data_IF_275947883909
#
_entry.id   IF_275947883909
#
_cell.length_a   1.000
_cell.length_b   1.000
_cell.length_c   1.000
_cell.angle_alpha   90.00
_cell.angle_beta   90.00
_cell.angle_gamma   90.00
#
_symmetry.space_group_name_H-M   'P 1'
#
loop_
_entity.id
_entity.type
_entity.pdbx_description
1 polymer ?
#
# COMPACT_ATOMS: atom_id res chain seq x y z
N UNK A 1 -16.12 -28.84 17.46
CA UNK A 1 -16.14 -27.43 18.11
C UNK A 1 -16.77 -26.45 17.76
N UNK A 2 -17.31 -25.98 19.52
CA UNK A 2 -18.43 -25.45 19.45
C UNK A 2 -17.88 -24.04 19.18
N UNK A 3 -18.88 -23.17 18.26
CA UNK A 3 -18.51 -21.65 17.54
C UNK A 3 -18.22 -20.77 18.89
N UNK A 4 -18.86 -21.09 20.00
CA UNK A 4 -18.49 -19.94 20.86
C UNK A 4 -17.15 -20.44 21.34
N UNK A 5 -16.91 -21.66 21.83
CA UNK A 5 -15.95 -22.27 22.17
C UNK A 5 -14.37 -21.44 21.45
N UNK A 6 -14.62 -21.14 19.94
CA UNK A 6 -13.31 -20.99 18.98
C UNK A 6 -13.60 -19.61 19.12
N UNK A 7 -14.70 -19.03 19.20
CA UNK A 7 -14.86 -17.53 18.96
C UNK A 7 -13.98 -16.89 20.21
N UNK A 8 -14.29 -17.42 21.55
CA UNK A 8 -13.63 -17.18 22.85
C UNK A 8 -11.81 -17.34 22.69
N UNK A 9 -11.63 -18.30 22.21
CA UNK A 9 -10.20 -19.02 21.95
C UNK A 9 -9.70 -17.43 20.89
N UNK A 10 -10.19 -17.39 19.73
CA UNK A 10 -9.78 -16.34 18.74
C UNK A 10 -9.40 -15.29 19.82
N UNK A 11 -10.37 -14.59 20.75
CA UNK A 11 -10.81 -13.39 21.25
C UNK A 11 -9.32 -13.58 22.01
N UNK A 12 -9.12 -14.17 23.11
CA UNK A 12 -7.64 -14.66 23.84
C UNK A 12 -6.23 -14.12 23.08
N UNK A 13 -6.47 -15.19 22.01
CA UNK A 13 -5.36 -15.20 21.06
C UNK A 13 -4.83 -13.61 20.47
N UNK A 14 -6.34 -12.67 20.54
CA UNK A 14 -5.77 -11.92 19.49
C UNK A 14 -5.52 -11.06 20.57
N UNK A 15 -6.00 -10.51 21.82
CA UNK A 15 -5.37 -10.20 23.09
C UNK A 15 -3.96 -10.33 23.60
N UNK A 16 -3.20 -11.69 23.62
CA UNK A 16 -2.02 -11.75 23.88
C UNK A 16 -1.25 -11.73 22.90
N UNK A 17 -1.48 -11.75 21.49
CA UNK A 17 -0.78 -10.97 20.27
C UNK A 17 -0.26 -9.33 20.80
N UNK A 18 -1.43 -8.63 21.38
CA UNK A 18 -1.44 -7.16 21.72
C UNK A 18 -0.65 -6.84 22.93
N UNK A 19 -0.60 -8.18 23.91
CA UNK A 19 0.75 -7.92 25.08
C UNK A 19 2.06 -8.21 24.62
N UNK A 20 2.44 -9.06 23.72
CA UNK A 20 3.49 -9.56 22.91
C UNK A 20 3.56 -8.59 22.29
N UNK A 21 3.12 -7.35 22.08
CA UNK A 21 3.73 -6.38 21.10
C UNK A 21 3.32 -6.24 19.77
N UNK A 22 2.77 -7.56 19.37
CA UNK A 22 2.41 -7.56 17.88
C UNK A 22 1.12 -6.60 17.64
N UNK A 23 0.26 -6.84 16.46
CA UNK A 23 -0.67 -6.07 15.90
C UNK A 23 -1.62 -7.08 15.63
N UNK A 24 -2.97 -6.61 15.56
CA UNK A 24 -3.82 -7.60 15.11
C UNK A 24 -4.76 -6.69 13.57
N UNK A 25 -4.44 -5.70 13.50
CA UNK A 25 -4.27 -5.08 11.79
C UNK A 25 -3.35 -4.21 11.63
N UNK A 26 -3.26 -3.90 10.22
CA UNK A 26 -1.94 -2.41 9.93
C UNK A 26 -3.13 -1.52 10.08
N UNK A 27 -2.41 -0.22 10.98
CA UNK A 27 -3.11 0.48 10.76
C UNK A 27 -3.83 1.64 9.82
N UNK A 28 -4.94 2.04 10.26
CA UNK A 28 -5.40 2.77 9.05
C UNK A 28 -4.76 4.25 8.46
N UNK A 29 -3.81 4.79 7.75
CA UNK A 29 -3.07 6.23 7.28
C UNK A 29 -3.93 7.37 7.70
N UNK A 30 -5.10 6.85 7.99
CA UNK A 30 -6.45 8.18 8.56
C UNK A 30 -6.46 8.28 10.21
N UNK A 31 -5.45 8.99 10.80
CA UNK A 31 -5.84 8.96 12.11
C UNK A 31 -7.18 9.48 12.77
N UNK A 32 -8.17 10.74 12.07
CA UNK A 32 -9.25 10.74 12.44
C UNK A 32 -10.11 10.04 12.04
N UNK A 33 -10.12 8.82 10.95
CA UNK A 33 -11.17 7.41 10.57
C UNK A 33 -11.10 6.04 11.25
N UNK A 34 -9.82 6.43 12.29
CA UNK A 34 -9.17 5.40 12.88
C UNK A 34 -10.30 4.40 13.71
N UNK A 35 -11.05 5.48 13.98
CA UNK A 35 -12.44 4.74 15.22
C UNK A 35 -13.43 4.05 14.69
N UNK A 36 -13.53 4.56 12.98
CA UNK A 36 -13.96 3.54 11.94
C UNK A 36 -14.15 2.55 11.56
N UNK A 37 -12.49 3.05 11.18
CA UNK A 37 -11.66 1.99 10.04
C UNK A 37 -10.08 1.66 10.84
N UNK A 38 -10.31 0.95 11.87
CA UNK A 38 -8.92 0.68 12.51
C UNK A 38 -7.62 0.60 11.78
N UNK A 39 -7.75 -0.36 10.65
CA UNK A 39 -6.69 -1.20 9.47
C UNK A 39 -7.77 -2.11 8.65
N UNK A 40 -6.23 -2.45 8.12
CA UNK A 40 -6.38 -3.42 7.23
C UNK A 40 -6.31 -4.97 8.23
N UNK A 41 -7.08 -5.63 8.50
CA UNK A 41 -7.25 -7.40 9.42
C UNK A 41 -7.19 -8.57 8.17
N UNK A 42 -6.46 -9.57 8.81
CA UNK A 42 -6.57 -10.94 7.76
C UNK A 42 -7.66 -11.55 7.99
N UNK A 43 -8.29 -11.68 6.80
CA UNK A 43 -9.69 -12.29 5.88
C UNK A 43 -10.74 -11.35 6.08
N UNK A 44 -10.45 -9.84 5.85
CA UNK A 44 -11.48 -8.61 5.71
C UNK A 44 -11.60 -8.11 4.12
N UNK A 45 -13.30 -8.45 3.78
CA UNK A 45 -13.36 -7.90 2.48
C UNK A 45 -13.42 -6.42 2.70
N UNK A 46 -13.04 -5.69 1.90
CA UNK A 46 -13.23 -4.25 1.60
C UNK A 46 -13.70 -4.10 0.49
N UNK A 47 -14.48 -3.08 0.24
CA UNK A 47 -15.19 -2.42 -1.30
C UNK A 47 -14.80 -0.80 -1.05
N UNK A 48 -14.55 -0.18 -1.89
CA UNK A 48 -14.06 1.13 -2.34
C UNK A 48 -14.99 1.57 -3.43
N UNK A 49 -15.88 1.69 -3.06
CA UNK A 49 -17.49 2.78 -4.18
C UNK A 49 -16.79 4.38 -4.03
N UNK A 50 -16.90 4.83 -5.34
CA UNK A 50 -16.83 5.80 -5.44
C UNK A 50 -17.45 6.06 -6.62
N UNK A 51 -17.98 8.09 -7.15
CA UNK A 51 -18.86 8.16 -8.58
C UNK A 51 -17.50 8.40 -9.19
N UNK A 52 -17.62 8.64 -10.86
CA UNK A 52 -16.53 8.99 -11.72
C UNK A 52 -15.60 9.57 -11.57
N UNK A 53 -14.32 9.55 -11.33
CA UNK A 53 -13.05 10.47 -11.15
C UNK A 53 -13.35 10.52 -9.58
N UNK A 54 -13.79 10.48 -9.04
CA UNK A 54 -14.05 10.26 -7.54
C UNK A 54 -12.54 9.42 -7.17
N UNK A 55 -11.18 9.66 -7.46
CA UNK A 55 -10.26 9.35 -6.81
C UNK A 55 -10.26 8.02 -6.53
N UNK A 56 -11.05 6.83 -6.77
CA UNK A 56 -11.06 5.75 -6.01
C UNK A 56 -9.91 4.72 -6.18
N UNK A 57 -8.79 4.86 -7.12
CA UNK A 57 -8.16 4.02 -7.25
C UNK A 57 -6.47 4.84 -6.71
N UNK A 58 -6.52 5.97 -6.65
CA UNK A 58 -5.40 6.54 -5.28
C UNK A 58 -5.89 6.21 -4.62
N UNK A 59 -7.08 6.43 -3.64
CA UNK A 59 -7.25 5.89 -2.51
C UNK A 59 -6.98 4.67 -2.02
N UNK A 60 -7.33 3.45 -2.86
CA UNK A 60 -7.40 2.28 -2.58
C UNK A 60 -6.03 2.25 -2.35
N UNK A 61 -5.11 1.99 -3.98
CA UNK A 61 -3.57 1.99 -3.87
C UNK A 61 -2.51 2.60 -2.47
N UNK A 62 -3.04 4.02 -1.87
CA UNK A 62 -2.31 4.59 -0.95
C UNK A 62 -3.08 3.75 -0.23
N UNK A 63 -4.22 3.83 0.53
CA UNK A 63 -4.64 3.01 1.99
C UNK A 63 -4.70 1.55 2.35
N UNK A 64 -4.56 0.86 0.99
CA UNK A 64 -4.74 -0.45 1.22
C UNK A 64 -3.07 -1.49 0.55
N UNK A 65 -2.20 -0.21 -0.23
CA UNK A 65 -0.89 -0.78 -0.46
C UNK A 65 0.17 -0.14 0.00
N UNK A 66 0.35 1.29 -0.54
CA UNK A 66 1.38 2.17 -0.35
C UNK A 66 1.60 1.97 1.61
N UNK A 67 0.93 2.95 1.79
CA UNK A 67 0.78 2.80 3.35
C UNK A 67 1.19 1.35 4.00
N UNK A 68 -0.04 0.44 3.92
CA UNK A 68 0.85 -0.57 4.66
C UNK A 68 1.83 -1.73 4.28
N UNK A 69 2.67 -1.18 2.86
CA UNK A 69 3.95 -1.56 2.45
C UNK A 69 5.29 -0.60 3.16
N UNK A 70 4.55 0.41 3.67
CA UNK A 70 5.52 1.24 4.07
C UNK A 70 5.69 1.37 5.51
N UNK A 71 4.73 0.81 6.01
CA UNK A 71 4.19 0.28 7.55
C UNK A 71 5.28 -1.07 7.80
N UNK A 72 4.81 -1.77 7.23
CA UNK A 72 5.50 -3.14 7.18
C UNK A 72 6.90 -3.02 7.12
N UNK A 73 7.72 -2.49 6.23
CA UNK A 73 8.90 -1.94 5.95
C UNK A 73 9.66 -1.40 7.04
N UNK A 74 9.04 -0.31 7.95
CA UNK A 74 9.46 0.63 8.48
C UNK A 74 9.60 -0.23 10.10
N UNK A 75 8.37 -0.80 9.87
CA UNK A 75 8.36 -1.36 11.63
C UNK A 75 9.16 -3.20 11.68
N UNK A 76 9.00 -3.64 10.42
CA UNK A 76 9.35 -5.38 10.10
C UNK A 76 8.85 -6.48 11.13
N UNK A 77 7.54 -6.20 11.48
CA UNK A 77 6.78 -6.72 12.52
C UNK A 77 5.58 -7.09 11.85
N UNK A 78 5.90 -7.04 10.21
CA UNK A 78 4.54 -7.31 9.16
C UNK A 78 4.83 -8.01 8.33
N UNK A 79 4.92 -9.18 7.83
CA UNK A 79 5.04 -9.95 6.89
C UNK A 79 3.70 -9.26 5.56
N UNK A 80 4.00 -8.94 4.66
CA UNK A 80 2.61 -8.67 3.62
C UNK A 80 3.33 -8.87 2.32
N UNK A 81 2.21 -9.42 1.32
CA UNK A 81 1.89 -9.91 0.04
C UNK A 81 1.06 -9.14 -0.46
N UNK A 82 1.19 -8.43 -1.95
CA UNK A 82 -0.03 -7.74 -2.57
C UNK A 82 0.06 -8.40 -3.82
N UNK A 83 -1.32 -8.81 -4.38
CA UNK A 83 -1.37 -9.43 -5.41
C UNK A 83 -2.55 -8.45 -6.04
N UNK A 84 -1.68 -7.89 -6.67
CA UNK A 84 -2.82 -6.59 -7.82
C UNK A 84 -3.12 -7.01 -9.28
N UNK A 85 -4.61 -7.12 -8.82
CA UNK A 85 -4.82 -7.03 -10.60
C UNK A 85 -5.54 -6.17 -11.29
N UNK A 86 -4.41 -5.11 -11.87
CA UNK A 86 -4.91 -3.86 -12.60
C UNK A 86 -5.47 -4.24 -14.04
N UNK A 87 -7.04 -3.90 -13.87
CA UNK A 87 -8.00 -3.59 -14.62
C UNK A 87 -7.69 -2.01 -15.77
N UNK A 88 -8.01 -1.16 -15.18
CA UNK A 88 -7.51 0.09 -16.14
C UNK A 88 -6.38 0.46 -16.03
N UNK A 89 -5.15 0.31 -15.42
CA UNK A 89 -3.97 1.16 -15.30
C UNK A 89 -2.68 -0.13 -15.37
N UNK A 90 -1.90 0.30 -16.29
CA UNK A 90 -0.38 -0.77 -16.60
C UNK A 90 0.17 -0.52 -14.49
N UNK A 91 0.82 -1.77 -14.73
CA UNK A 91 1.67 -2.11 -13.63
C UNK A 91 2.99 -1.08 -13.37
N UNK A 92 3.38 -0.72 -14.99
CA UNK A 92 4.37 0.75 -14.56
C UNK A 92 3.76 2.07 -14.26
N UNK A 93 2.05 2.29 -14.63
CA UNK A 93 1.72 3.09 -14.28
C UNK A 93 1.43 3.54 -12.48
N UNK A 94 1.18 2.27 -12.16
CA UNK A 94 0.85 1.89 -10.75
C UNK A 94 2.03 2.31 -9.91
N UNK A 95 3.21 1.52 -10.36
CA UNK A 95 4.60 1.78 -9.58
C UNK A 95 5.16 3.18 -9.92
N UNK A 96 4.91 4.09 -10.86
CA UNK A 96 5.10 5.58 -11.13
C UNK A 96 4.34 6.31 -9.95
N UNK A 97 3.27 6.35 -9.28
CA UNK A 97 1.90 6.15 -8.59
C UNK A 97 2.87 6.11 -7.28
N UNK A 98 2.96 5.23 -6.67
CA UNK A 98 4.25 4.43 -5.99
C UNK A 98 5.53 5.40 -5.73
N UNK A 99 6.39 5.59 -6.31
CA UNK A 99 7.28 6.18 -6.47
C UNK A 99 6.91 8.06 -6.43
N UNK A 100 6.24 8.64 -6.89
CA UNK A 100 5.51 10.24 -6.58
C UNK A 100 5.32 10.16 -5.35
N UNK A 101 4.16 9.18 -4.67
CA UNK A 101 4.34 9.50 -3.65
C UNK A 101 5.36 9.08 -2.65
N UNK A 102 5.97 7.67 -2.79
CA UNK A 102 7.53 7.68 -1.85
C UNK A 102 8.49 9.31 -2.05
N UNK A 103 8.27 9.87 -3.69
CA UNK A 103 9.08 11.14 -2.96
C UNK A 103 8.89 12.00 -2.49
N UNK A 104 8.03 12.25 -2.48
CA UNK A 104 6.31 13.40 -1.40
C UNK A 104 7.22 12.66 0.10
N UNK A 105 6.65 11.65 0.53
CA UNK A 105 6.75 11.00 1.50
C UNK A 105 8.02 11.31 2.31
N UNK A 106 9.01 10.88 1.74
CA UNK A 106 10.80 10.54 1.66
C UNK A 106 11.43 12.64 1.99
N UNK A 107 10.96 13.36 1.38
CA UNK A 107 10.93 14.80 1.52
C UNK A 107 10.09 15.20 2.45
N UNK A 108 9.50 14.80 3.60
CA UNK A 108 8.62 16.24 4.15
C UNK A 108 7.55 16.59 3.69
N UNK A 109 6.93 16.26 2.47
CA UNK A 109 6.05 16.90 1.60
C UNK A 109 6.37 17.99 1.16
N UNK A 110 7.88 18.05 0.55
CA UNK A 110 8.29 19.43 0.10
C UNK A 110 8.82 19.20 -1.01
N UNK A 111 8.72 18.08 -1.59
CA UNK A 111 8.82 17.66 -3.69
C UNK A 111 7.38 17.11 -3.78
N UNK A 112 6.94 17.23 -4.88
CA UNK A 112 5.72 16.89 -5.36
C UNK A 112 6.22 16.61 -6.55
N UNK A 113 5.78 15.64 -7.16
CA UNK A 113 6.33 15.23 -8.49
C UNK A 113 5.46 14.46 -9.10
N UNK A 114 4.46 14.64 -9.97
CA UNK A 114 3.39 13.87 -10.79
C UNK A 114 3.71 12.73 -11.48
N UNK A 115 3.05 11.61 -11.62
CA UNK A 115 3.98 10.82 -12.48
C UNK A 115 3.58 10.70 -13.73
N UNK A 116 2.94 12.07 -14.65
CA UNK A 116 3.30 12.33 -15.92
C UNK A 116 4.67 12.98 -15.59
N UNK A 117 5.10 13.98 -14.85
CA UNK A 117 6.58 14.54 -14.49
C UNK A 117 7.62 13.93 -14.68
N UNK A 118 7.61 12.26 -13.88
CA UNK A 118 8.23 11.49 -13.64
C UNK A 118 8.85 10.72 -14.95
N UNK A 119 7.64 10.83 -16.07
CA UNK A 119 7.91 10.18 -17.16
C UNK A 119 8.36 11.44 -18.06
N UNK A 120 9.18 12.41 -17.58
CA UNK A 120 9.25 13.67 -18.52
C UNK A 120 8.36 14.33 -19.90
N UNK A 121 6.56 13.92 -19.51
CA UNK A 121 6.11 14.34 -20.45
C UNK A 121 5.73 15.35 -20.92
N UNK A 122 6.25 16.42 -19.95
CA UNK A 122 6.32 17.96 -20.39
C UNK A 122 7.64 18.83 -20.18
N UNK A 123 8.59 18.33 -19.72
CA UNK A 123 9.79 18.75 -19.28
C UNK A 123 10.62 17.35 -18.82
N UNK A 124 12.27 17.95 -18.95
CA UNK A 124 12.98 16.88 -18.36
C UNK A 124 13.12 17.12 -16.57
N UNK A 125 13.22 16.04 -16.02
CA UNK A 125 13.49 15.82 -14.59
C UNK A 125 14.21 16.67 -13.81
N UNK A 126 14.57 17.73 -12.72
CA UNK A 126 15.57 18.29 -12.58
C UNK A 126 16.59 16.74 -11.57
N UNK A 127 17.73 17.29 -12.41
CA UNK A 127 18.97 16.70 -11.14
C UNK A 127 18.39 16.41 -9.77
N UNK A 128 18.46 17.16 -9.21
CA UNK A 128 17.84 17.09 -7.90
C UNK A 128 17.12 15.68 -8.09
N UNK A 129 15.93 15.43 -8.27
CA UNK A 129 14.88 14.51 -8.52
C UNK A 129 15.57 13.21 -9.12
N UNK A 130 16.37 13.60 -9.62
CA UNK A 130 17.29 12.42 -9.79
C UNK A 130 18.02 11.63 -9.20
N UNK A 131 19.37 12.47 -8.57
CA UNK A 131 19.85 12.26 -7.17
C UNK A 131 19.36 11.52 -6.34
N UNK A 132 17.91 11.67 -6.12
CA UNK A 132 16.87 11.26 -5.24
C UNK A 132 16.52 9.91 -5.52
N UNK A 133 16.39 10.12 -6.49
CA UNK A 133 15.29 8.67 -7.07
C UNK A 133 16.71 7.46 -7.43
N UNK A 134 18.24 7.80 -7.54
CA UNK A 134 19.14 6.79 -7.26
C UNK A 134 19.51 7.04 -5.98
N UNK A 135 19.13 7.66 -4.96
CA UNK A 135 19.83 7.57 -3.95
C UNK A 135 19.70 5.98 -2.75
N UNK A 136 19.99 5.40 -2.40
CA UNK A 136 20.10 3.95 -1.58
C UNK A 136 19.02 4.05 -0.56
N UNK A 137 18.63 4.96 -0.02
CA UNK A 137 17.71 5.00 0.92
C UNK A 137 16.10 4.70 0.29
N UNK A 138 16.02 5.50 -0.90
CA UNK A 138 14.93 5.01 -2.02
C UNK A 138 14.81 3.93 -2.45
N UNK A 139 16.06 3.32 -3.27
CA UNK A 139 16.10 2.22 -4.41
C UNK A 139 16.18 1.24 -2.91
N UNK A 140 16.33 0.99 -1.68
CA UNK A 140 15.73 0.23 -0.47
C UNK A 140 14.50 0.00 -0.86
N UNK A 141 13.63 0.50 -0.46
CA UNK A 141 12.36 0.98 -0.69
C UNK A 141 11.19 0.55 -1.89
N UNK A 142 12.29 0.51 -2.74
CA UNK A 142 11.67 0.13 -4.24
C UNK A 142 12.31 -1.60 -4.73
N UNK A 143 13.32 -2.09 -4.14
CA UNK A 143 13.60 -3.17 -3.83
C UNK A 143 12.40 -3.92 -3.22
N UNK A 144 12.05 -3.47 -1.61
CA UNK A 144 11.14 -4.01 -1.04
C UNK A 144 9.56 -3.77 -1.67
N UNK A 145 9.41 -2.67 -2.28
CA UNK A 145 8.13 -2.96 -3.32
C UNK A 145 8.08 -3.97 -4.43
N UNK A 146 9.03 -4.54 -4.80
CA UNK A 146 9.37 -5.24 -5.92
C UNK A 146 9.25 -6.71 -5.25
N UNK A 147 9.65 -6.96 -4.37
CA UNK A 147 9.45 -8.36 -3.26
C UNK A 147 8.12 -7.85 -3.22
N UNK A 148 7.36 -7.26 -3.06
CA UNK A 148 6.10 -7.67 -2.03
C UNK A 148 5.29 -7.23 -2.83
N UNK A 149 4.90 -6.59 -3.75
CA UNK A 149 3.84 -6.72 -5.19
C UNK A 149 4.03 -7.17 -6.29
N UNK A 150 3.21 -8.23 -6.08
CA UNK A 150 3.27 -8.83 -7.72
C UNK A 150 1.98 -8.03 -8.22
N UNK A 151 1.90 -7.68 -9.65
CA UNK A 151 1.57 -7.95 -10.59
C UNK A 151 0.68 -9.30 -10.94
N UNK A 152 -0.68 -9.12 -11.34
CA UNK A 152 -1.26 -10.21 -11.88
C UNK A 152 -1.32 -10.11 -13.63
N UNK A 153 -0.59 -9.92 -14.51
CA UNK A 153 -0.99 -9.88 -15.94
C UNK A 153 -2.01 -10.32 -16.82
N UNK A 154 -2.03 -11.51 -16.21
CA UNK A 154 -3.26 -12.51 -17.20
C UNK A 154 -4.37 -11.60 -17.40
N UNK A 155 -4.15 -11.52 -18.82
CA UNK A 155 -5.43 -10.59 -19.67
C UNK A 155 -6.44 -11.89 -19.93
N UNK A 156 -7.82 -11.43 -19.24
CA UNK A 156 -9.29 -12.60 -18.72
C UNK A 156 -8.94 -13.30 -18.75
N UNK A 157 -9.87 -14.44 -17.71
CA UNK A 157 -10.53 -15.51 -17.47
C UNK A 157 -11.76 -15.12 -17.88
N UNK A 158 -11.68 -15.03 -19.16
CA UNK A 158 -12.83 -15.45 -20.23
C UNK A 158 -12.03 -17.01 -20.52
N UNK A 159 -13.20 -17.74 -19.44
CA UNK A 159 -12.94 -19.48 -19.58
C UNK A 159 -13.41 -19.71 -20.80
N UNK A 160 -12.75 -20.36 -21.61
CA UNK A 160 -13.29 -21.52 -22.89
C UNK A 160 -12.56 -22.52 -21.98
#
# INVERSE_FOLDING_TARGET
>A
MSLVKSTIASIKNRRQKILDGGINCIPSPFVRFRSEFPGIEQGQYITVTASTKGAKSQFSYFTMVFEPLLYAYNTGNVDVKYIVFPLEETPERITQRFMSYLLCKLSNYKIRVSPSELRSTTGALSEQIIEILESEAYQDILRYYEEHVIFSTESNPTGK
#
